data_IF_875813636304
#
_entry.id   IF_875813636304
#
_cell.length_a   1.000
_cell.length_b   1.000
_cell.length_c   1.000
_cell.angle_alpha   90.00
_cell.angle_beta   90.00
_cell.angle_gamma   90.00
#
_symmetry.space_group_name_H-M   'P 1'
#
loop_
_entity.id
_entity.type
_entity.pdbx_description
1 polymer ?
#
# COMPACT_ATOMS: atom_id res chain seq x y z
N UNK A 1 6.10 9.64 -59.02
CA UNK A 1 4.94 10.33 -58.44
C UNK A 1 4.99 9.89 -56.79
N UNK A 2 4.29 8.61 -56.72
CA UNK A 2 3.63 8.02 -55.39
C UNK A 2 5.28 8.17 -54.62
N UNK A 3 6.75 7.73 -54.63
CA UNK A 3 7.00 7.69 -53.46
C UNK A 3 7.84 9.32 -52.75
N UNK A 4 7.88 10.37 -53.74
CA UNK A 4 7.44 11.48 -53.22
C UNK A 4 6.26 11.89 -51.87
N UNK A 5 5.22 11.35 -52.36
CA UNK A 5 4.15 11.35 -51.89
C UNK A 5 4.40 10.99 -50.14
N UNK A 6 4.76 9.86 -50.01
CA UNK A 6 5.31 8.73 -49.01
C UNK A 6 6.17 9.52 -47.91
N UNK A 7 6.96 9.66 -49.06
CA UNK A 7 8.08 10.70 -47.78
C UNK A 7 7.68 12.51 -47.47
N UNK A 8 6.79 12.67 -48.20
CA UNK A 8 5.83 14.33 -47.79
C UNK A 8 5.17 13.77 -46.79
N UNK A 9 4.23 12.79 -46.34
CA UNK A 9 3.57 12.20 -45.25
C UNK A 9 4.39 11.98 -44.54
N UNK A 10 5.51 11.12 -44.10
CA UNK A 10 6.14 10.70 -43.43
C UNK A 10 7.23 12.05 -42.50
N UNK A 11 7.14 12.97 -43.60
CA UNK A 11 7.90 14.70 -42.72
C UNK A 11 6.48 15.03 -41.87
N UNK A 12 5.20 15.01 -42.49
CA UNK A 12 3.96 15.94 -41.88
C UNK A 12 3.94 14.82 -40.90
N UNK A 13 3.89 13.69 -40.22
CA UNK A 13 3.31 12.94 -39.17
C UNK A 13 4.62 13.08 -38.72
N UNK A 14 6.36 13.30 -38.10
CA UNK A 14 6.61 13.48 -37.92
C UNK A 14 7.40 14.92 -37.28
N UNK A 15 6.29 16.33 -38.38
CA UNK A 15 6.19 17.67 -37.86
C UNK A 15 5.06 17.28 -36.47
N UNK A 16 4.16 16.52 -36.90
CA UNK A 16 2.70 16.96 -35.86
C UNK A 16 3.08 16.03 -34.31
N UNK A 17 3.88 15.05 -34.39
CA UNK A 17 4.82 14.95 -33.36
C UNK A 17 5.52 15.65 -32.69
N UNK A 18 6.32 16.46 -32.86
CA UNK A 18 7.37 17.12 -32.86
C UNK A 18 6.44 18.43 -31.97
N UNK A 19 5.16 19.12 -32.38
CA UNK A 19 4.17 20.34 -31.45
C UNK A 19 3.76 19.76 -30.41
N UNK A 20 3.29 18.72 -30.08
CA UNK A 20 2.42 17.89 -29.01
C UNK A 20 3.38 18.34 -27.75
N UNK A 21 4.69 18.55 -27.52
CA UNK A 21 5.21 18.86 -26.51
C UNK A 21 5.64 20.37 -25.44
N UNK A 22 3.86 20.89 -25.50
CA UNK A 22 3.93 22.31 -24.72
C UNK A 22 2.60 22.24 -24.11
N UNK A 23 2.50 21.76 -22.86
CA UNK A 23 1.83 21.34 -22.30
C UNK A 23 2.21 21.26 -20.64
N UNK A 24 3.28 22.22 -20.28
CA UNK A 24 3.68 22.14 -18.67
C UNK A 24 3.20 23.60 -18.30
N UNK A 25 2.06 23.59 -17.52
CA UNK A 25 1.33 25.11 -17.05
C UNK A 25 1.98 24.34 -15.41
N UNK A 26 3.18 25.66 -15.16
CA UNK A 26 3.53 25.88 -13.95
C UNK A 26 2.02 26.26 -13.08
N UNK A 27 1.96 25.59 -11.88
CA UNK A 27 1.49 25.84 -10.82
C UNK A 27 2.09 26.52 -9.61
N UNK A 28 1.91 27.88 -9.70
CA UNK A 28 2.51 28.70 -8.50
C UNK A 28 1.60 28.54 -7.22
N UNK A 29 2.76 28.69 -6.33
CA UNK A 29 2.33 28.14 -4.84
C UNK A 29 0.85 29.16 -4.15
N UNK A 30 -0.19 28.69 -4.08
CA UNK A 30 -1.17 29.79 -2.83
C UNK A 30 -0.95 29.31 -2.05
N UNK A 31 -0.64 30.23 -1.42
CA UNK A 31 -0.85 30.84 0.05
C UNK A 31 -1.88 30.00 1.07
N UNK A 32 -1.91 29.19 1.67
CA UNK A 32 -2.53 28.53 2.63
C UNK A 32 -2.47 28.28 4.39
N UNK A 33 -2.66 29.74 4.36
CA UNK A 33 -2.79 29.73 6.09
C UNK A 33 -3.93 29.63 6.19
N UNK A 34 -3.58 28.21 6.96
CA UNK A 34 -4.51 27.13 8.12
C UNK A 34 -4.91 27.70 9.39
N UNK A 35 -5.71 28.04 9.83
CA UNK A 35 -6.16 28.54 10.95
C UNK A 35 -5.99 26.72 11.77
N UNK A 36 -5.14 27.69 12.89
CA UNK A 36 -4.53 26.59 13.84
C UNK A 36 -5.94 26.20 14.85
N UNK A 37 -6.41 24.92 14.95
CA UNK A 37 -7.40 24.08 15.28
C UNK A 37 -7.27 23.45 16.47
N UNK A 38 -7.44 23.79 17.42
CA UNK A 38 -7.00 23.71 18.85
C UNK A 38 -7.46 22.32 19.09
N UNK A 39 -6.38 21.40 19.25
CA UNK A 39 -6.63 20.58 20.08
C UNK A 39 -6.53 20.83 22.07
N UNK A 40 -7.27 20.62 22.90
CA UNK A 40 -7.23 20.99 24.03
C UNK A 40 -7.98 19.46 24.65
N UNK A 41 -6.97 18.92 25.95
CA UNK A 41 -7.72 18.21 26.12
C UNK A 41 -8.51 18.49 27.57
N UNK A 42 -9.96 17.88 27.40
CA UNK A 42 -10.13 17.49 28.85
C UNK A 42 -11.94 17.26 28.40
N UNK A 43 -12.49 15.76 28.93
CA UNK A 43 -13.86 15.79 28.42
C UNK A 43 -14.91 16.99 29.49
N UNK A 44 -15.88 17.15 28.78
CA UNK A 44 -17.31 17.21 30.52
C UNK A 44 -18.17 17.63 29.07
N UNK A 45 -19.14 16.50 28.66
CA UNK A 45 -20.16 16.49 27.66
C UNK A 45 -21.69 17.42 28.97
N UNK A 46 -21.91 18.54 28.80
CA UNK A 46 -22.84 19.24 29.59
C UNK A 46 -23.97 19.32 28.44
N UNK A 47 -25.12 18.18 29.23
CA UNK A 47 -25.90 18.25 28.22
C UNK A 47 -27.15 19.42 28.57
N UNK A 48 -27.85 20.14 27.21
CA UNK A 48 -28.57 21.51 27.62
C UNK A 48 -29.46 21.75 26.85
N UNK A 49 -30.50 21.01 26.81
CA UNK A 49 -31.79 21.59 26.41
C UNK A 49 -32.73 21.05 24.94
N UNK A 50 -33.68 20.29 25.01
CA UNK A 50 -34.74 20.26 24.00
C UNK A 50 -35.51 21.40 24.28
N UNK A 51 -35.64 22.45 22.69
CA UNK A 51 -36.79 22.77 22.27
C UNK A 51 -37.14 22.22 20.79
N UNK A 52 -38.56 22.16 20.80
CA UNK A 52 -39.18 21.66 19.43
C UNK A 52 -39.36 22.63 18.89
N UNK A 53 -39.21 22.77 17.37
CA UNK A 53 -39.67 23.38 16.51
C UNK A 53 -39.88 22.68 15.10
N UNK A 54 -41.25 22.42 14.81
CA UNK A 54 -42.18 22.19 14.73
C UNK A 54 -43.06 22.30 13.13
N UNK A 55 -42.49 22.09 11.92
CA UNK A 55 -43.10 22.43 10.55
C UNK A 55 -43.56 21.44 9.84
N UNK A 56 -44.00 21.76 8.51
CA UNK A 56 -45.24 20.41 8.23
C UNK A 56 -44.16 19.64 6.79
N UNK A 57 -44.64 18.22 7.14
CA UNK A 57 -44.61 17.11 5.87
C UNK A 57 -44.73 17.80 4.50
N UNK A 58 -43.61 17.46 4.08
CA UNK A 58 -43.40 16.54 2.71
C UNK A 58 -43.30 15.36 2.41
N UNK A 59 -43.46 14.39 1.99
CA UNK A 59 -43.33 12.75 2.00
C UNK A 59 -42.51 12.55 1.10
N UNK A 60 -41.23 12.58 0.76
CA UNK A 60 -40.16 11.73 0.30
C UNK A 60 -39.96 10.35 0.84
N UNK A 61 -40.66 9.55 0.44
CA UNK A 61 -40.07 7.87 1.28
C UNK A 61 -38.39 7.83 0.90
N UNK A 62 -37.58 9.06 1.65
CA UNK A 62 -35.95 8.65 1.59
C UNK A 62 -35.87 7.15 2.44
N UNK A 63 -35.57 5.80 1.97
CA UNK A 63 -35.08 4.54 2.22
C UNK A 63 -33.97 4.97 3.53
N UNK A 64 -34.04 5.25 4.49
CA UNK A 64 -33.29 5.12 5.62
C UNK A 64 -32.47 3.49 5.54
N UNK A 65 -31.21 3.45 5.03
CA UNK A 65 -30.69 2.37 5.24
C UNK A 65 -30.12 2.08 6.76
N UNK A 66 -30.65 1.58 7.50
CA UNK A 66 -30.65 1.50 9.11
C UNK A 66 -28.87 0.82 8.92
N UNK A 67 -28.50 1.57 9.77
CA UNK A 67 -26.83 1.30 9.47
C UNK A 67 -26.11 0.42 10.71
N UNK A 68 -26.42 -0.82 10.57
CA UNK A 68 -26.31 -1.87 11.51
C UNK A 68 -24.34 -1.60 12.14
N UNK A 69 -24.19 -1.08 13.16
CA UNK A 69 -22.59 -1.40 13.37
C UNK A 69 -22.50 -2.73 14.39
N UNK A 70 -21.89 -3.90 13.49
CA UNK A 70 -21.89 -4.74 14.34
C UNK A 70 -20.41 -4.95 15.07
N UNK A 71 -20.53 -4.41 15.73
CA UNK A 71 -19.37 -3.94 17.16
C UNK A 71 -18.57 -5.37 17.27
N UNK A 72 -17.58 -6.37 17.24
CA UNK A 72 -17.34 -7.54 17.37
C UNK A 72 -17.42 -7.67 18.85
N UNK A 73 -17.65 -8.12 19.51
CA UNK A 73 -17.98 -8.86 21.25
C UNK A 73 -16.31 -8.58 21.94
N UNK A 74 -16.41 -7.73 22.94
CA UNK A 74 -15.56 -7.62 23.61
C UNK A 74 -14.78 -8.62 23.82
N UNK A 75 -14.39 -8.94 23.03
CA UNK A 75 -13.37 -11.00 23.47
C UNK A 75 -12.10 -10.42 23.88
N UNK A 76 -11.70 -10.22 25.44
CA UNK A 76 -9.59 -9.94 26.23
C UNK A 76 -9.36 -11.70 25.81
N UNK A 77 -9.15 -11.97 24.51
CA UNK A 77 -9.26 -13.34 23.76
C UNK A 77 -7.35 -13.19 23.91
N UNK A 78 -6.85 -13.89 24.60
CA UNK A 78 -5.44 -14.59 25.60
C UNK A 78 -5.31 -14.85 23.82
N UNK A 79 -4.97 -14.39 22.86
CA UNK A 79 -4.68 -15.39 21.46
C UNK A 79 -4.64 -14.22 20.51
N UNK A 80 -4.19 -15.10 19.42
CA UNK A 80 -3.69 -14.07 18.14
C UNK A 80 -4.97 -13.27 17.65
N UNK A 81 -4.22 -11.58 17.47
CA UNK A 81 -4.63 -11.08 17.14
C UNK A 81 -5.63 -10.92 15.30
N UNK A 82 -6.97 -10.64 15.07
CA UNK A 82 -7.36 -10.92 13.84
C UNK A 82 -7.56 -9.63 13.70
N UNK A 83 -7.43 -9.03 12.21
CA UNK A 83 -7.18 -8.24 11.69
C UNK A 83 -9.20 -7.53 11.10
N UNK A 84 -9.53 -6.14 11.26
CA UNK A 84 -10.72 -6.19 11.01
C UNK A 84 -11.70 -6.63 12.38
N UNK A 85 -11.32 -6.78 13.63
CA UNK A 85 -11.63 -7.59 14.62
C UNK A 85 -12.92 -6.08 15.01
N UNK A 86 -12.80 -5.02 14.78
CA UNK A 86 -13.68 -3.83 15.43
C UNK A 86 -15.28 -3.20 14.03
N UNK A 87 -14.53 -3.76 12.89
CA UNK A 87 -14.94 -3.39 12.10
C UNK A 87 -16.81 -2.92 11.94
N UNK A 88 -16.76 -1.83 11.79
CA UNK A 88 -18.53 -0.80 11.29
C UNK A 88 -17.77 -1.01 9.77
N UNK A 89 -18.27 -1.84 8.86
CA UNK A 89 -18.30 -1.49 7.38
C UNK A 89 -18.80 0.00 6.83
N UNK A 90 -18.32 0.25 5.95
CA UNK A 90 -19.32 1.75 5.28
C UNK A 90 -18.60 1.25 3.56
N UNK A 91 -19.57 0.16 2.92
CA UNK A 91 -19.22 -0.02 1.85
C UNK A 91 -20.27 0.88 0.86
N UNK A 92 -19.77 1.05 0.06
CA UNK A 92 -20.87 1.75 -0.96
C UNK A 92 -21.77 1.16 -1.70
N UNK A 93 -21.39 -0.54 -2.44
CA UNK A 93 -22.25 -1.08 -3.08
C UNK A 93 -22.04 -2.86 -1.61
N UNK A 94 -23.38 -2.82 -1.60
CA UNK A 94 -24.27 -3.62 -0.52
C UNK A 94 -23.87 -5.10 -0.38
N UNK A 95 -23.31 -5.61 -1.27
CA UNK A 95 -23.15 -7.46 -1.53
C UNK A 95 -21.94 -8.13 -1.63
N UNK A 96 -21.28 -8.07 -2.80
CA UNK A 96 -20.00 -8.70 -3.23
C UNK A 96 -19.11 -8.19 -2.41
N UNK A 97 -18.48 -6.80 -2.38
CA UNK A 97 -17.33 -6.63 -1.42
C UNK A 97 -17.72 -7.10 0.22
N UNK A 98 -18.73 -6.89 0.48
CA UNK A 98 -19.20 -7.54 1.76
C UNK A 98 -18.99 -8.91 2.03
N UNK A 99 -19.53 -9.75 1.38
CA UNK A 99 -19.17 -11.06 1.06
C UNK A 99 -17.72 -11.74 0.75
N UNK A 100 -16.98 -11.27 -0.18
CA UNK A 100 -15.65 -11.18 0.17
C UNK A 100 -15.04 -11.16 1.37
N UNK A 101 -15.08 -10.00 2.01
CA UNK A 101 -14.49 -9.37 3.19
C UNK A 101 -15.14 -10.83 4.23
N UNK A 102 -16.12 -11.22 4.18
CA UNK A 102 -16.51 -12.20 5.20
C UNK A 102 -16.14 -13.79 4.98
N UNK A 103 -15.86 -13.83 3.31
CA UNK A 103 -15.09 -14.94 3.50
C UNK A 103 -13.84 -15.24 3.39
N UNK A 104 -12.67 -13.95 3.09
CA UNK A 104 -11.60 -14.27 3.40
C UNK A 104 -11.13 -13.80 4.86
N UNK A 105 -12.18 -13.61 5.61
CA UNK A 105 -11.73 -13.54 7.23
C UNK A 105 -12.09 -14.43 7.47
N UNK A 106 -12.80 -15.25 7.11
CA UNK A 106 -13.10 -16.93 7.59
C UNK A 106 -12.41 -17.67 6.73
N UNK A 107 -11.00 -17.60 6.13
CA UNK A 107 -10.19 -18.40 5.67
C UNK A 107 -9.11 -18.74 6.54
N UNK A 108 -8.76 -19.94 6.96
CA UNK A 108 -8.05 -19.98 7.54
C UNK A 108 -6.43 -20.40 7.18
N UNK A 109 -6.37 -20.74 5.39
CA UNK A 109 -5.18 -20.58 5.13
C UNK A 109 -4.27 -18.59 5.70
N UNK A 110 -5.64 -17.53 5.22
CA UNK A 110 -5.16 -16.21 5.44
C UNK A 110 -4.80 -16.14 6.98
N UNK A 111 -5.73 -16.73 7.29
CA UNK A 111 -5.55 -16.48 8.66
C UNK A 111 -4.28 -17.17 9.35
N UNK A 112 -4.03 -18.09 9.31
CA UNK A 112 -2.67 -18.71 9.25
C UNK A 112 -1.57 -17.84 9.45
N UNK A 113 -1.43 -16.81 8.07
CA UNK A 113 -0.39 -16.19 8.11
C UNK A 113 -0.01 -15.37 8.97
N UNK A 114 -0.76 -14.77 9.57
CA UNK A 114 -0.53 -13.93 11.16
C UNK A 114 0.00 -12.78 10.50
N UNK A 115 -0.70 -12.64 9.38
CA UNK A 115 -0.05 -11.22 8.52
C UNK A 115 -0.13 -9.77 9.71
N UNK A 116 1.08 -9.43 10.16
CA UNK A 116 1.75 -8.30 10.82
C UNK A 116 0.85 -7.09 10.42
N UNK A 117 1.04 -7.23 8.62
CA UNK A 117 0.52 -5.50 8.02
C UNK A 117 -0.68 -5.52 7.41
N UNK A 118 -1.61 -6.66 7.88
CA UNK A 118 -2.97 -6.33 8.46
C UNK A 118 -3.43 -6.20 9.54
N UNK A 119 -2.52 -6.08 10.55
CA UNK A 119 -3.35 -6.15 11.73
C UNK A 119 -2.45 -4.34 11.88
N UNK A 120 -1.21 -4.19 11.67
CA UNK A 120 -0.86 -2.86 12.05
C UNK A 120 -1.75 -1.66 11.77
N UNK A 121 -3.30 -1.31 11.14
CA UNK A 121 -3.90 -0.31 10.69
C UNK A 121 -5.40 -1.07 11.39
N UNK A 122 -5.24 -2.48 11.13
CA UNK A 122 -6.78 -2.75 11.48
C UNK A 122 -7.19 -3.33 12.29
N UNK A 123 -6.49 -3.81 13.41
CA UNK A 123 -6.48 -4.69 14.71
C UNK A 123 -6.60 -3.70 15.87
N UNK A 124 -7.85 -3.18 16.61
CA UNK A 124 -7.91 -3.35 17.94
C UNK A 124 -7.17 -3.97 19.18
N UNK A 125 -7.04 -5.61 18.62
CA UNK A 125 -6.56 -6.32 19.75
C UNK A 125 -4.74 -5.79 19.38
N UNK A 126 -4.54 -6.23 18.56
CA UNK A 126 -2.99 -5.78 18.39
C UNK A 126 -2.37 -4.53 18.66
N UNK A 127 -3.84 -3.20 18.54
CA UNK A 127 -2.97 -2.31 19.16
C UNK A 127 -3.23 -1.93 20.43
N UNK A 128 -3.66 -2.91 21.14
CA UNK A 128 -3.79 -2.87 22.85
C UNK A 128 -2.85 -3.81 22.77
N UNK A 129 -2.29 -4.30 21.95
CA UNK A 129 -0.49 -5.63 22.39
C UNK A 129 0.30 -4.69 22.28
N UNK A 130 0.66 -3.72 21.57
CA UNK A 130 1.62 -2.48 21.34
C UNK A 130 2.08 -2.07 22.64
N UNK A 131 1.10 -2.21 23.92
CA UNK A 131 1.77 -1.66 24.88
C UNK A 131 2.36 -2.03 26.13
N UNK A 132 2.77 -3.84 25.41
CA UNK A 132 3.65 -4.74 26.26
C UNK A 132 4.10 -5.49 25.24
N UNK A 133 5.63 -4.92 24.95
CA UNK A 133 6.67 -5.93 24.49
C UNK A 133 6.97 -7.08 25.07
N UNK A 134 6.71 -7.37 25.97
CA UNK A 134 6.47 -9.45 26.22
C UNK A 134 5.06 -9.81 25.00
N UNK A 135 4.32 -9.18 25.01
CA UNK A 135 2.80 -9.60 24.34
C UNK A 135 3.35 -9.76 23.39
N UNK A 136 4.03 -8.18 22.24
CA UNK A 136 4.04 -8.21 21.04
C UNK A 136 5.02 -8.86 20.65
N UNK A 137 6.23 -9.20 21.20
CA UNK A 137 7.33 -10.32 21.13
C UNK A 137 6.25 -11.52 21.08
N UNK A 138 5.34 -11.76 21.69
CA UNK A 138 4.88 -12.98 21.46
C UNK A 138 3.93 -13.22 19.78
N UNK A 139 3.20 -12.47 19.51
CA UNK A 139 2.68 -11.85 18.52
C UNK A 139 3.68 -12.32 17.34
N UNK A 140 4.89 -11.77 17.16
CA UNK A 140 5.71 -12.15 16.56
C UNK A 140 6.45 -12.96 16.41
N UNK A 141 6.56 -14.01 17.37
CA UNK A 141 7.30 -15.49 17.37
C UNK A 141 6.32 -16.18 16.28
N UNK A 142 5.43 -15.93 16.63
CA UNK A 142 3.46 -16.83 15.97
C UNK A 142 3.41 -16.14 14.44
N UNK A 143 3.70 -14.86 14.84
CA UNK A 143 3.79 -14.58 12.81
C UNK A 143 4.99 -15.00 12.02
N UNK A 144 6.08 -14.77 12.60
CA UNK A 144 7.77 -15.11 12.43
C UNK A 144 8.10 -16.84 11.89
N UNK A 145 7.27 -17.31 12.86
CA UNK A 145 7.24 -18.88 12.24
C UNK A 145 6.59 -19.10 11.20
N UNK A 146 5.65 -18.35 10.58
CA UNK A 146 4.38 -18.79 8.90
C UNK A 146 5.97 -18.84 7.91
N UNK A 147 5.55 -19.47 7.07
CA UNK A 147 6.53 -19.88 5.54
C UNK A 147 5.70 -18.67 4.64
N UNK A 148 6.79 -17.62 5.11
CA UNK A 148 6.90 -16.57 4.76
C UNK A 148 5.94 -16.38 2.67
N UNK A 149 7.07 -17.43 2.00
CA UNK A 149 6.85 -18.07 0.87
C UNK A 149 5.52 -17.97 0.31
N UNK A 150 4.86 -18.97 1.48
CA UNK A 150 3.28 -19.71 1.01
C UNK A 150 2.07 -18.04 0.99
N UNK A 151 2.80 -17.76 2.31
CA UNK A 151 1.85 -16.08 2.82
C UNK A 151 2.04 -15.38 2.18
N UNK A 152 3.48 -14.84 1.09
CA UNK A 152 2.85 -14.26 0.45
C UNK A 152 2.42 -14.40 -0.66
N UNK A 153 2.46 -15.53 -1.45
CA UNK A 153 1.52 -15.99 -2.68
C UNK A 153 0.07 -16.14 -1.87
N UNK A 154 -0.32 -16.19 -1.01
CA UNK A 154 -1.80 -16.28 -0.56
C UNK A 154 -2.42 -14.57 -0.56
N UNK A 155 -1.45 -13.73 0.08
CA UNK A 155 -1.94 -12.63 0.17
C UNK A 155 -1.98 -12.06 -1.39
N UNK A 156 -0.57 -11.96 -2.21
CA UNK A 156 -0.77 -11.91 -3.55
C UNK A 156 -2.24 -12.13 -4.38
N UNK A 157 -2.02 -13.28 -3.82
CA UNK A 157 -3.73 -14.02 -4.88
C UNK A 157 -5.17 -13.26 -3.89
N UNK A 158 -5.25 -12.67 -2.90
CA UNK A 158 -6.16 -12.47 -2.37
C UNK A 158 -6.08 -11.16 -2.76
N UNK A 159 -5.21 -10.06 -3.08
CA UNK A 159 -4.80 -8.73 -3.20
C UNK A 159 -5.32 -8.70 -4.52
N UNK A 160 -5.09 -9.69 -5.93
CA UNK A 160 -5.30 -9.63 -7.12
C UNK A 160 -7.18 -10.09 -7.02
N UNK A 161 -7.59 -11.11 -5.79
CA UNK A 161 -9.12 -11.23 -5.96
C UNK A 161 -9.79 -10.23 -5.55
N UNK A 162 -9.54 -9.66 -4.54
CA UNK A 162 -10.10 -7.99 -4.33
C UNK A 162 -10.61 -7.06 -5.27
N UNK A 163 -9.88 -7.44 -6.69
CA UNK A 163 -9.80 -6.48 -7.21
C UNK A 163 -10.39 -6.78 -8.75
N UNK A 164 -10.92 -8.19 -8.62
CA UNK A 164 -11.90 -8.52 -9.09
C UNK A 164 -13.57 -7.96 -9.44
N UNK A 165 -14.43 -7.84 -10.52
CA UNK A 165 -15.49 -7.34 -10.46
C UNK A 165 -16.43 -7.66 -9.68
N UNK A 166 -16.66 -9.19 -9.18
CA UNK A 166 -16.97 -9.79 -8.62
C UNK A 166 -17.10 -9.55 -7.43
N UNK A 167 -15.98 -9.19 -6.95
CA UNK A 167 -15.60 -8.86 -4.99
C UNK A 167 -15.63 -7.32 -4.84
N UNK A 168 -14.69 -6.16 -4.83
CA UNK A 168 -14.47 -5.17 -4.60
C UNK A 168 -13.60 -4.40 -5.32
N UNK A 169 -13.67 -4.74 -6.59
CA UNK A 169 -13.17 -3.70 -7.72
C UNK A 169 -14.36 -2.00 -7.98
N UNK A 170 -15.25 -2.13 -7.98
CA UNK A 170 -16.03 -0.77 -7.89
C UNK A 170 -15.53 -0.17 -6.77
N UNK A 171 -15.50 -0.69 -5.78
CA UNK A 171 -15.49 0.32 -3.93
C UNK A 171 -13.93 0.81 -4.40
N UNK A 172 -13.09 0.00 -5.12
CA UNK A 172 -11.36 0.36 -5.12
C UNK A 172 -11.04 1.29 -6.08
N UNK A 173 -12.05 1.34 -7.45
CA UNK A 173 -12.12 2.01 -8.25
C UNK A 173 -12.06 3.61 -7.98
N UNK A 174 -13.60 3.27 -6.68
CA UNK A 174 -14.44 4.48 -6.29
C UNK A 174 -13.60 5.25 -5.09
N UNK A 175 -12.49 4.65 -4.77
CA UNK A 175 -11.54 5.54 -3.08
C UNK A 175 -11.96 4.82 -2.48
N UNK A 176 -12.85 3.71 -2.07
CA UNK A 176 -13.12 3.30 -0.40
C UNK A 176 -11.97 3.10 0.13
N UNK A 177 -11.79 3.57 1.15
CA UNK A 177 -10.05 3.91 2.14
C UNK A 177 -10.09 2.22 2.51
N UNK A 178 -11.24 1.70 3.40
CA UNK A 178 -10.95 0.09 3.78
C UNK A 178 -10.25 -0.51 3.16
N UNK A 179 -11.39 -0.97 1.69
CA UNK A 179 -10.78 -1.57 0.47
C UNK A 179 -9.16 -1.55 -0.31
N UNK A 180 -8.75 0.01 -0.36
CA UNK A 180 -7.61 0.40 -0.77
C UNK A 180 -6.52 0.04 0.32
N UNK A 181 -7.04 1.00 1.67
CA UNK A 181 -6.02 -0.36 2.87
C UNK A 181 -5.75 -1.34 2.80
N UNK A 182 -6.94 -1.87 2.89
CA UNK A 182 -6.62 -3.90 2.58
C UNK A 182 -5.70 -4.33 1.49
N UNK A 183 -5.47 -3.72 0.38
CA UNK A 183 -4.95 -4.21 -0.89
C UNK A 183 -3.84 -3.37 -0.67
N UNK A 184 -3.25 -2.74 -0.37
CA UNK A 184 -1.91 -2.28 0.55
C UNK A 184 -1.19 -3.09 1.30
N UNK A 185 -1.90 -3.04 2.43
CA UNK A 185 -1.91 -4.32 3.46
C UNK A 185 -1.43 -5.58 3.24
N UNK A 186 -2.44 -6.31 2.00
CA UNK A 186 -1.95 -7.71 1.69
C UNK A 186 -0.46 -7.59 0.50
N UNK A 187 -0.35 -6.56 0.20
CA UNK A 187 1.28 -6.17 -0.88
C UNK A 187 1.97 -6.40 -0.09
N UNK A 188 1.80 -5.47 0.87
CA UNK A 188 2.49 -5.11 2.10
C UNK A 188 3.21 -6.05 2.78
N UNK A 189 2.55 -7.62 2.77
CA UNK A 189 2.22 -8.58 3.74
C UNK A 189 4.75 -8.78 3.55
N UNK A 190 4.94 -9.44 2.17
CA UNK A 190 6.27 -10.03 2.63
C UNK A 190 7.22 -8.40 3.05
N UNK A 191 7.12 -7.16 2.54
CA UNK A 191 8.25 -7.07 3.25
C UNK A 191 8.02 -6.56 4.79
N UNK A 192 7.12 -6.83 5.06
CA UNK A 192 6.55 -6.05 6.36
C UNK A 192 6.48 -7.09 7.29
N UNK A 193 6.57 -8.39 7.55
CA UNK A 193 6.78 -9.43 7.62
C UNK A 193 8.79 -9.67 8.03
N UNK A 194 9.38 -9.32 6.80
CA UNK A 194 10.80 -9.35 6.89
C UNK A 194 11.28 -8.10 8.17
N UNK A 195 10.61 -7.27 7.96
CA UNK A 195 10.92 -5.84 8.60
C UNK A 195 10.87 -6.48 10.37
N UNK A 196 9.43 -6.58 10.79
CA UNK A 196 9.21 -6.99 11.98
C UNK A 196 9.83 -8.16 12.30
N UNK A 197 10.54 -9.59 11.43
CA UNK A 197 10.68 -10.58 12.09
C UNK A 197 12.53 -10.24 12.24
N UNK A 198 13.01 -8.92 12.03
CA UNK A 198 14.51 -8.78 11.93
C UNK A 198 14.65 -8.51 13.72
N UNK A 199 15.31 -9.19 14.08
CA UNK A 199 16.16 -9.20 15.35
C UNK A 199 17.38 -8.14 15.92
N UNK A 200 16.97 -7.34 17.12
CA UNK A 200 18.42 -6.79 17.69
C UNK A 200 19.36 -7.42 18.32
N UNK A 201 20.57 -7.11 17.84
CA UNK A 201 21.44 -7.96 18.01
C UNK A 201 22.17 -7.76 19.81
N UNK A 202 22.05 -6.26 19.86
CA UNK A 202 21.63 -5.87 21.20
C UNK A 202 21.25 -6.52 22.30
N UNK A 203 19.69 -6.23 21.79
CA UNK A 203 18.63 -6.70 23.24
C UNK A 203 18.16 -7.66 23.09
N UNK A 204 18.56 -8.50 21.90
CA UNK A 204 17.56 -10.06 21.78
C UNK A 204 16.34 -10.07 21.45
N UNK A 205 15.52 -8.86 21.30
CA UNK A 205 14.69 -8.73 20.90
C UNK A 205 13.90 -8.58 19.29
N UNK A 206 13.40 -8.61 19.29
CA UNK A 206 12.71 -7.92 17.77
C UNK A 206 12.59 -6.24 17.71
N UNK A 207 13.33 -6.00 16.32
CA UNK A 207 13.73 -4.82 16.49
C UNK A 207 12.29 -3.90 16.14
N UNK A 208 11.32 -4.48 15.89
CA UNK A 208 9.77 -3.82 15.65
C UNK A 208 9.51 -3.51 17.43
N UNK A 209 9.40 -4.68 18.14
CA UNK A 209 9.23 -4.69 19.48
C UNK A 209 10.05 -3.12 19.94
N UNK A 210 11.44 -2.93 19.96
CA UNK A 210 12.25 -1.82 20.35
C UNK A 210 11.45 -0.31 20.15
N UNK A 211 11.04 -0.80 18.66
CA UNK A 211 10.72 0.11 17.86
C UNK A 211 9.34 1.01 18.99
N UNK A 212 8.22 0.25 18.78
CA UNK A 212 7.05 0.29 19.46
C UNK A 212 7.05 0.57 20.80
N UNK A 213 8.04 -0.44 21.26
CA UNK A 213 7.68 0.17 23.01
C UNK A 213 9.08 1.47 23.08
N UNK A 214 9.29 2.00 22.09
CA UNK A 214 10.51 3.47 22.50
C UNK A 214 9.90 4.63 22.85
N UNK A 215 9.40 4.98 23.89
CA UNK A 215 8.72 6.24 24.16
C UNK A 215 9.23 7.52 24.03
N UNK A 216 10.91 7.64 24.05
CA UNK A 216 11.70 8.57 23.58
C UNK A 216 11.97 8.56 22.08
N UNK A 217 11.64 7.83 21.40
CA UNK A 217 11.85 8.11 20.27
C UNK A 217 10.34 7.40 19.16
N UNK A 218 9.72 7.98 19.60
CA UNK A 218 8.06 7.55 18.99
C UNK A 218 8.32 7.41 17.07
N UNK A 219 9.22 8.14 16.88
CA UNK A 219 9.06 7.75 15.11
C UNK A 219 9.50 6.75 14.66
N UNK A 220 10.05 5.51 15.72
CA UNK A 220 10.69 4.35 15.15
C UNK A 220 9.58 3.63 14.81
N UNK A 221 8.36 3.83 15.42
CA UNK A 221 7.41 2.92 14.74
C UNK A 221 7.07 3.28 13.51
N UNK A 222 7.07 4.80 13.09
CA UNK A 222 6.37 5.03 12.11
C UNK A 222 7.19 4.81 10.73
N UNK A 223 8.92 4.22 10.81
CA UNK A 223 9.29 3.71 9.85
C UNK A 223 8.69 2.47 9.06
N UNK A 224 7.58 1.29 10.47
CA UNK A 224 6.84 0.03 9.80
C UNK A 224 5.77 0.86 9.32
N UNK A 225 5.29 2.08 9.13
CA UNK A 225 4.10 2.51 8.31
C UNK A 225 4.39 3.10 6.83
N UNK A 226 5.72 2.99 6.82
CA UNK A 226 5.81 3.36 5.28
C UNK A 226 5.45 1.92 4.01
N UNK A 227 5.67 0.54 4.37
CA UNK A 227 5.06 -0.45 3.60
C UNK A 227 3.65 -0.07 3.24
N UNK A 228 3.21 0.07 4.38
CA UNK A 228 1.55 0.85 4.05
C UNK A 228 1.35 2.38 3.70
N UNK A 229 2.18 2.07 3.35
CA UNK A 229 2.12 3.80 1.65
C UNK A 229 1.74 5.10 3.02
N UNK A 230 2.15 4.82 4.80
CA UNK A 230 2.66 6.48 5.17
C UNK A 230 4.10 6.57 5.22
N UNK A 231 4.82 7.41 4.10
CA UNK A 231 5.81 7.84 4.48
C UNK A 231 6.68 8.57 5.30
N UNK A 232 7.57 8.59 6.25
CA UNK A 232 8.45 9.54 7.21
C UNK A 232 7.77 10.87 6.85
N UNK A 233 7.66 11.86 7.84
CA UNK A 233 7.55 13.38 7.08
C UNK A 233 8.16 13.94 7.72
N UNK A 234 8.95 15.30 7.22
CA UNK A 234 9.59 16.43 8.33
C UNK A 234 9.75 16.93 9.53
N UNK A 235 10.49 16.72 10.39
CA UNK A 235 10.60 16.30 11.49
C UNK A 235 10.35 15.02 12.62
N UNK A 236 10.07 14.17 11.62
CA UNK A 236 10.45 12.45 11.82
C UNK A 236 12.17 12.32 12.46
N UNK A 237 12.21 12.04 13.94
CA UNK A 237 13.64 11.84 14.41
C UNK A 237 13.93 10.10 15.12
N UNK A 238 13.82 8.86 14.00
CA UNK A 238 14.17 7.99 14.49
C UNK A 238 15.56 7.58 14.59
N UNK A 239 15.25 6.68 16.00
CA UNK A 239 16.36 6.14 16.08
C UNK A 239 17.32 5.40 14.99
N UNK A 240 18.78 6.22 14.76
CA UNK A 240 19.75 6.22 13.99
C UNK A 240 20.40 4.70 14.52
N UNK A 241 19.82 3.60 14.40
CA UNK A 241 20.45 2.15 14.47
C UNK A 241 20.65 1.18 13.81
N UNK A 242 20.86 0.14 13.91
CA UNK A 242 21.64 -1.26 13.21
C UNK A 242 19.73 -1.67 12.78
N UNK A 243 18.66 -1.55 13.24
CA UNK A 243 17.54 -1.76 13.21
C UNK A 243 17.06 -1.20 11.91
N UNK A 244 16.81 0.31 12.50
CA UNK A 244 16.68 1.20 11.43
C UNK A 244 17.24 0.84 10.03
N UNK A 245 18.96 1.41 10.28
CA UNK A 245 19.26 0.61 8.93
C UNK A 245 18.80 -0.88 8.28
N UNK A 246 18.65 -1.83 8.97
CA UNK A 246 18.34 -2.82 8.42
C UNK A 246 17.30 -3.29 7.55
N UNK A 247 15.73 -2.71 8.56
CA UNK A 247 14.73 -2.48 8.01
C UNK A 247 14.15 -1.67 6.65
N UNK A 248 15.34 -0.39 6.97
CA UNK A 248 15.47 0.59 5.40
C UNK A 248 16.23 -0.21 4.30
N UNK A 249 17.27 -0.88 4.32
CA UNK A 249 17.77 -2.13 3.11
C UNK A 249 16.87 -3.26 2.78
N UNK A 250 16.10 -3.45 3.51
CA UNK A 250 14.60 -4.41 3.17
C UNK A 250 13.65 -3.72 2.18
N UNK A 251 13.34 -2.71 2.76
CA UNK A 251 12.23 -1.31 2.22
C UNK A 251 13.14 -1.23 1.26
N UNK A 252 14.03 -1.11 0.77
CA UNK A 252 15.09 -0.30 -0.63
C UNK A 252 14.89 -1.66 -1.77
N UNK A 253 15.30 -2.59 -1.38
CA UNK A 253 14.72 -3.89 -2.28
C UNK A 253 13.60 -4.03 -2.77
N UNK A 254 12.05 -3.57 -1.96
CA UNK A 254 10.89 -3.80 -2.14
C UNK A 254 10.66 -2.67 -2.89
N UNK A 255 11.18 -1.47 -2.93
CA UNK A 255 11.03 0.04 -3.29
C UNK A 255 11.32 -0.04 -4.85
N UNK A 256 12.06 -0.98 -5.47
CA UNK A 256 12.10 -1.21 -6.75
C UNK A 256 11.00 -2.01 -7.65
N UNK A 257 10.36 -2.15 -7.18
CA UNK A 257 9.17 -3.11 -7.31
C UNK A 257 7.94 -2.32 -7.60
N UNK A 258 7.17 -1.97 -9.03
CA UNK A 258 6.02 -1.52 -8.74
C UNK A 258 4.96 -2.08 -8.53
N UNK A 259 3.69 -1.42 -8.10
CA UNK A 259 2.33 -1.67 -7.33
C UNK A 259 2.52 -1.94 -6.14
N UNK A 260 3.41 -1.24 -5.46
CA UNK A 260 3.40 -1.43 -3.78
C UNK A 260 4.05 -0.20 -2.96
N UNK A 261 3.80 0.70 -2.45
CA UNK A 261 3.60 1.25 -1.57
C UNK A 261 4.81 2.30 -1.61
N UNK A 262 6.41 1.19 -1.57
CA UNK A 262 7.74 1.66 -0.80
C UNK A 262 7.98 2.40 -2.30
N UNK A 263 7.52 2.17 -3.38
CA UNK A 263 7.79 2.78 -4.52
C UNK A 263 7.63 4.39 -4.54
N UNK A 264 6.65 4.80 -3.65
CA UNK A 264 6.37 6.39 -3.53
C UNK A 264 6.78 6.57 -2.27
N UNK A 265 6.87 6.02 -1.46
CA UNK A 265 7.25 5.89 0.28
C UNK A 265 8.58 5.96 0.61
N UNK A 266 9.79 5.06 -0.28
CA UNK A 266 10.87 4.68 0.49
C UNK A 266 11.64 5.95 -0.15
N UNK A 267 12.08 6.57 -0.98
CA UNK A 267 12.94 7.58 -1.52
C UNK A 267 12.86 8.98 -0.41
N UNK A 268 10.93 9.36 -0.58
CA UNK A 268 11.42 10.29 0.82
C UNK A 268 11.54 10.19 2.15
N UNK A 269 11.05 9.02 2.44
CA UNK A 269 11.37 8.95 4.13
C UNK A 269 13.13 8.63 3.85
N UNK A 270 13.83 8.03 2.71
CA UNK A 270 15.30 7.98 3.04
C UNK A 270 16.29 8.82 3.07
N UNK A 271 15.43 10.17 2.44
CA UNK A 271 16.64 11.50 2.19
C UNK A 271 16.25 12.11 4.00
N UNK A 272 14.63 11.89 4.48
CA UNK A 272 14.60 12.41 5.81
C UNK A 272 15.53 11.90 6.89
N UNK A 273 15.75 10.37 6.61
CA UNK A 273 16.50 9.56 7.39
C UNK A 273 18.37 9.85 7.60
N UNK A 274 18.63 9.94 6.06
CA UNK A 274 20.17 10.49 5.91
C UNK A 274 20.27 12.18 6.69
N UNK A 275 19.41 12.56 6.34
CA UNK A 275 19.23 14.04 7.03
C UNK A 275 19.60 14.16 8.35
N UNK A 276 18.88 13.20 9.14
CA UNK A 276 19.32 12.98 10.62
C UNK A 276 20.30 11.81 11.12
N UNK A 277 20.59 10.77 10.38
CA UNK A 277 21.56 9.94 10.30
C UNK A 277 22.77 10.36 9.88
N UNK A 278 22.84 11.18 9.20
CA UNK A 278 24.41 10.94 8.35
C UNK A 278 24.29 10.65 6.89
N UNK A 279 24.91 11.56 5.85
CA UNK A 279 24.74 11.19 4.49
C UNK A 279 24.88 9.58 4.51
N UNK A 280 24.38 8.87 3.54
CA UNK A 280 24.44 7.56 3.19
C UNK A 280 24.08 6.17 4.33
N UNK A 281 23.38 6.91 5.10
CA UNK A 281 22.92 5.94 6.07
C UNK A 281 21.71 5.06 5.81
N UNK A 282 21.03 5.48 4.52
CA UNK A 282 20.26 4.32 3.91
C UNK A 282 20.71 5.01 2.39
N UNK A 283 20.42 4.05 1.87
CA UNK A 283 20.62 4.03 -0.07
C UNK A 283 19.36 4.56 -0.54
N UNK A 284 19.71 5.98 -1.07
CA UNK A 284 19.10 6.79 -1.91
C UNK A 284 19.09 6.60 -3.41
N UNK A 285 20.38 5.90 -3.74
CA UNK A 285 20.61 5.50 -4.78
C UNK A 285 19.77 4.39 -5.53
N UNK A 286 18.73 4.42 -5.58
CA UNK A 286 17.96 2.92 -6.30
C UNK A 286 16.92 3.74 -7.50
N UNK A 287 16.54 2.98 -7.89
CA UNK A 287 15.57 3.23 -9.17
C UNK A 287 14.02 2.27 -8.55
N UNK A 288 13.14 2.98 -8.34
CA UNK A 288 11.78 3.01 -8.16
C UNK A 288 10.71 2.20 -9.15
N UNK A 289 10.25 1.42 -8.67
CA UNK A 289 8.85 0.80 -9.52
C UNK A 289 9.27 0.64 -10.78
N UNK A 290 10.39 0.20 -10.93
CA UNK A 290 11.36 -0.84 -11.91
C UNK A 290 11.10 -2.07 -12.41
N UNK A 291 10.76 -2.70 -11.44
CA UNK A 291 10.54 -4.21 -11.61
C UNK A 291 8.68 -4.49 -11.56
N UNK A 292 8.37 -5.00 -12.94
CA UNK A 292 7.29 -5.81 -13.21
C UNK A 292 6.82 -7.02 -12.12
N UNK A 293 5.86 -6.76 -11.47
CA UNK A 293 5.81 -7.71 -10.61
C UNK A 293 5.08 -8.78 -11.50
N UNK A 294 5.71 -9.60 -11.91
CA UNK A 294 5.46 -11.45 -12.23
C UNK A 294 5.35 -11.75 -11.15
N UNK A 295 4.47 -12.13 -10.29
CA UNK A 295 4.09 -13.27 -9.44
C UNK A 295 5.27 -14.31 -9.41
N UNK A 296 5.92 -14.91 -8.41
CA UNK A 296 6.72 -15.48 -8.61
C UNK A 296 6.27 -17.04 -8.65
N UNK A 297 6.18 -17.67 -9.79
CA UNK A 297 5.99 -19.07 -9.87
C UNK A 297 5.61 -19.20 -11.68
N UNK A 298 6.57 -19.29 -12.55
CA UNK A 298 6.42 -19.54 -13.81
C UNK A 298 7.76 -19.61 -14.65
N UNK A 299 8.02 -20.64 -15.19
CA UNK A 299 9.07 -20.80 -16.45
C UNK A 299 8.81 -19.76 -17.29
N UNK A 300 9.74 -18.75 -17.15
CA UNK A 300 9.42 -17.70 -18.62
C UNK A 300 10.30 -18.07 -20.07
N UNK A 301 9.68 -19.49 -20.02
CA UNK A 301 10.50 -19.19 -21.57
C UNK A 301 10.58 -17.98 -22.40
N UNK A 302 11.70 -17.93 -23.10
CA UNK A 302 11.55 -16.45 -24.15
C UNK A 302 11.11 -16.98 -24.99
N UNK A 303 9.81 -15.93 -25.46
CA UNK A 303 9.48 -16.59 -26.70
C UNK A 303 10.08 -15.13 -27.26
N UNK A 304 10.61 -16.66 -28.88
CA UNK A 304 12.00 -15.94 -29.44
C UNK A 304 11.17 -14.76 -29.88
N UNK A 305 11.96 -13.06 -30.08
CA UNK A 305 11.77 -11.92 -30.62
C UNK A 305 11.41 -12.03 -32.13
N UNK A 306 10.66 -12.52 -32.91
CA UNK A 306 10.02 -12.35 -34.29
C UNK A 306 10.24 -11.05 -34.70
N UNK A 307 10.09 -9.87 -34.32
CA UNK A 307 10.46 -9.17 -34.90
C UNK A 307 11.43 -8.53 -35.32
N UNK A 308 12.44 -9.48 -36.07
CA UNK A 308 13.88 -9.15 -36.95
C UNK A 308 13.99 -9.99 -37.93
N UNK A 309 13.22 -10.90 -38.12
CA UNK A 309 13.12 -11.89 -39.55
C UNK A 309 12.61 -11.58 -40.18
N UNK A 310 11.14 -10.89 -39.85
CA UNK A 310 10.36 -10.35 -40.94
C UNK A 310 11.13 -9.04 -42.17
N UNK A 311 11.49 -8.46 -41.12
CA UNK A 311 12.33 -7.18 -42.34
C UNK A 311 13.76 -7.69 -43.71
N UNK A 312 14.69 -8.52 -42.89
CA UNK A 312 15.33 -9.28 -44.11
C UNK A 312 14.48 -10.44 -44.94
N UNK A 313 13.29 -10.31 -44.99
CA UNK A 313 12.56 -11.56 -45.64
C UNK A 313 12.07 -10.88 -46.81
N UNK A 314 11.47 -9.44 -46.02
CA UNK A 314 11.19 -8.07 -47.37
C UNK A 314 12.06 -7.76 -48.40
N UNK A 315 13.53 -7.47 -47.80
CA UNK A 315 14.36 -6.63 -48.32
C UNK A 315 15.07 -7.69 -49.24
N UNK A 316 15.10 -9.18 -49.32
CA UNK A 316 15.48 -9.98 -50.44
C UNK A 316 14.42 -10.49 -51.17
N UNK A 317 13.06 -10.51 -50.88
CA UNK A 317 11.90 -10.11 -52.06
C UNK A 317 11.72 -9.26 -53.04
N UNK A 318 12.04 -7.87 -52.68
CA UNK A 318 12.19 -6.76 -53.66
C UNK A 318 13.70 -6.50 -54.59
N UNK A 319 14.25 -7.30 -53.95
CA UNK A 319 15.89 -7.52 -55.49
C UNK A 319 15.38 -8.19 -55.93
N UNK A 320 14.47 -9.50 -55.91
CA UNK A 320 13.96 -10.90 -57.26
C UNK A 320 13.16 -10.22 -57.94
N UNK A 321 12.44 -9.18 -57.55
CA UNK A 321 11.20 -9.08 -58.56
C UNK A 321 11.69 -7.32 -59.35
N UNK A 322 12.70 -7.73 -59.74
CA UNK A 322 13.38 -5.98 -60.48
C UNK A 322 14.22 -6.62 -61.72
N UNK A 323 13.74 -7.64 -62.20
CA UNK A 323 14.36 -7.88 -63.44
C UNK A 323 13.71 -8.91 -64.66
N UNK A 324 12.39 -8.03 -64.92
CA UNK A 324 11.83 -8.04 -66.44
C UNK A 324 11.19 -7.00 -66.70
#
# INVERSE_FOLDING_TARGET
MSRLYHIYNLLILITLLCLSSTWAQSVQPTDLTMPRSAWHPSGEIKTADRQSLQAPTEETTTTVRRRTIVAASTSTTTGMPKPYDTLSYNFANASTCIDFFAKWRANTTISNCNAISLLLENSNAFFHTLNSAPATSHILDTSCSANVTQCASVMTALAVDLLKPDNCRDDYENGNSVVRGTYRDLVAYEPMYRATCLTNPSTKDYCFVDAASNATAPDDYNVYLMPLGTPLTIGDVPTCNKCLKATMDIFSSWARRDGQSLDSTYLPSAKIINAHCGDGFVSTNITVGAADVRAGAGLAVPLPRFGIVTVMALALGVMLTGLF
#
